data_IF_132551080887
#
_entry.id   IF_132551080887
#
_cell.length_a   1.000
_cell.length_b   1.000
_cell.length_c   1.000
_cell.angle_alpha   90.00
_cell.angle_beta   90.00
_cell.angle_gamma   90.00
#
_symmetry.space_group_name_H-M   'P 1'
#
loop_
_entity.id
_entity.type
_entity.pdbx_description
1 polymer ?
#
# COMPACT_ATOMS: atom_id res chain seq x y z
N UNK A 1 12.64 8.66 3.22
CA UNK A 1 13.83 8.37 2.84
C UNK A 1 14.23 8.59 1.12
N UNK A 2 15.03 8.23 0.52
CA UNK A 2 15.44 8.97 -0.88
C UNK A 2 14.56 7.93 -1.93
N UNK A 3 15.10 6.55 -1.54
CA UNK A 3 14.42 5.50 -2.03
C UNK A 3 12.68 5.33 -2.08
N UNK A 4 12.33 5.97 -1.41
CA UNK A 4 10.73 6.36 -1.22
C UNK A 4 10.54 7.13 -2.23
N UNK A 5 11.24 8.28 -2.62
CA UNK A 5 10.64 9.60 -3.60
C UNK A 5 10.78 8.50 -5.03
N UNK A 6 12.26 7.96 -5.52
CA UNK A 6 11.92 6.96 -6.48
C UNK A 6 10.68 6.46 -6.88
N UNK A 7 10.26 5.58 -5.39
CA UNK A 7 9.18 4.10 -5.11
C UNK A 7 7.58 5.23 -5.69
N UNK A 8 8.09 6.15 -4.80
CA UNK A 8 6.82 7.48 -5.08
C UNK A 8 6.19 7.84 -6.66
N UNK A 9 7.51 8.14 -7.14
CA UNK A 9 7.86 8.53 -8.55
C UNK A 9 7.36 7.39 -9.75
N UNK A 10 7.98 6.09 -9.56
CA UNK A 10 7.35 4.83 -10.48
C UNK A 10 6.49 4.44 -10.51
N UNK A 11 5.67 4.81 -9.30
CA UNK A 11 3.99 4.68 -9.26
C UNK A 11 3.32 5.46 -9.59
N UNK A 12 3.47 7.14 -10.01
CA UNK A 12 2.68 7.96 -10.02
C UNK A 12 3.07 8.06 -11.52
N UNK A 13 4.13 7.34 -12.38
CA UNK A 13 4.29 6.90 -13.73
C UNK A 13 4.13 6.18 -14.19
N UNK A 14 3.39 5.09 -13.37
CA UNK A 14 3.20 3.60 -13.94
C UNK A 14 1.21 3.87 -13.93
N UNK A 15 0.88 4.66 -13.15
CA UNK A 15 -0.56 5.65 -13.33
C UNK A 15 -0.92 6.21 -14.26
N UNK A 16 -0.13 7.06 -14.83
CA UNK A 16 0.38 7.88 -16.20
C UNK A 16 0.54 7.15 -17.66
N UNK A 17 0.71 6.24 -16.99
CA UNK A 17 1.06 4.65 -18.76
C UNK A 17 2.64 5.36 -18.86
N UNK A 18 3.48 6.10 -17.95
CA UNK A 18 4.75 5.91 -18.63
C UNK A 18 5.78 4.86 -17.77
N UNK A 19 5.18 3.75 -18.44
CA UNK A 19 5.79 2.20 -18.20
C UNK A 19 7.39 2.62 -17.80
N UNK A 20 8.34 3.07 -19.16
CA UNK A 20 9.12 2.67 -18.80
C UNK A 20 10.11 3.64 -17.94
N UNK A 21 9.51 4.68 -17.48
CA UNK A 21 9.77 5.86 -16.52
C UNK A 21 9.71 4.69 -15.32
N UNK A 22 8.69 4.23 -14.85
CA UNK A 22 8.61 3.12 -13.99
C UNK A 22 9.44 2.38 -13.41
N UNK A 23 9.52 1.75 -14.75
CA UNK A 23 10.59 1.04 -14.57
C UNK A 23 12.09 1.28 -14.45
N UNK A 24 12.08 1.85 -14.89
CA UNK A 24 13.56 2.98 -14.53
C UNK A 24 13.72 3.39 -13.07
N UNK A 25 12.99 3.77 -13.01
CA UNK A 25 12.86 4.88 -11.32
C UNK A 25 13.15 3.06 -10.10
N UNK A 26 11.88 2.11 -10.45
CA UNK A 26 12.48 0.86 -9.80
C UNK A 26 13.20 0.04 -10.19
N UNK A 27 14.49 0.47 -11.33
CA UNK A 27 15.78 -0.01 -11.48
C UNK A 27 16.89 0.40 -10.35
N UNK A 28 16.25 1.94 -10.37
CA UNK A 28 17.69 2.77 -9.30
C UNK A 28 17.64 1.89 -8.00
N UNK A 29 16.20 1.18 -7.17
CA UNK A 29 15.76 0.47 -6.33
C UNK A 29 16.86 -0.49 -6.34
N UNK A 30 16.32 -1.28 -7.47
CA UNK A 30 16.68 -2.94 -7.44
C UNK A 30 18.24 -2.95 -7.92
N UNK A 31 18.87 -2.16 -8.20
CA UNK A 31 20.59 -2.08 -8.60
C UNK A 31 21.22 -1.61 -7.66
N UNK A 32 20.88 -1.53 -6.51
CA UNK A 32 21.34 -0.92 -5.18
C UNK A 32 21.25 -2.05 -4.38
N UNK A 33 20.36 -2.94 -4.87
CA UNK A 33 20.11 -4.35 -3.87
C UNK A 33 20.79 -5.48 -4.88
N UNK A 34 21.91 -5.30 -6.06
CA UNK A 34 22.13 -5.98 -7.21
C UNK A 34 21.07 -7.10 -7.70
N UNK A 35 20.01 -6.32 -7.95
CA UNK A 35 18.70 -7.45 -8.96
C UNK A 35 18.61 -6.42 -10.06
N UNK A 36 17.93 -7.61 -11.08
CA UNK A 36 17.76 -6.95 -12.44
C UNK A 36 17.23 -6.17 -12.45
N UNK A 37 16.74 -5.65 -13.89
CA UNK A 37 16.24 -4.49 -14.18
C UNK A 37 14.75 -5.59 -14.08
N UNK A 38 13.52 -4.70 -14.01
CA UNK A 38 11.85 -5.73 -14.52
C UNK A 38 11.76 -5.93 -16.30
N UNK A 39 10.97 -6.94 -16.66
CA UNK A 39 11.05 -7.49 -17.97
C UNK A 39 10.51 -6.28 -18.66
N UNK A 40 11.06 -5.64 -19.99
CA UNK A 40 10.53 -5.12 -20.30
C UNK A 40 9.02 -5.50 -21.14
N UNK A 41 9.14 -6.54 -21.09
CA UNK A 41 7.32 -7.15 -21.54
C UNK A 41 6.05 -6.97 -20.47
N UNK A 42 6.05 -6.47 -19.18
CA UNK A 42 5.37 -6.20 -18.18
C UNK A 42 4.52 -5.23 -18.31
N UNK A 43 2.99 -5.47 -18.61
CA UNK A 43 1.90 -4.35 -18.47
C UNK A 43 2.08 -3.47 -17.30
N UNK A 44 0.93 -2.48 -17.53
CA UNK A 44 0.95 -1.56 -16.03
C UNK A 44 0.38 -2.02 -15.12
N UNK A 45 -0.37 -3.54 -14.81
CA UNK A 45 -0.72 -4.10 -13.73
C UNK A 45 0.14 -4.52 -12.89
N UNK A 46 0.62 -5.32 -13.72
CA UNK A 46 2.33 -6.25 -13.20
C UNK A 46 3.31 -5.13 -12.72
N UNK A 47 3.27 -3.99 -13.42
CA UNK A 47 4.32 -2.80 -13.25
C UNK A 47 4.30 -2.49 -11.73
N UNK A 48 2.60 -2.39 -11.04
CA UNK A 48 2.15 -1.74 -10.30
C UNK A 48 2.21 -2.78 -8.46
N UNK A 49 1.92 -3.86 -9.43
CA UNK A 49 2.49 -5.21 -8.56
C UNK A 49 3.80 -5.11 -7.99
N UNK A 50 4.62 -4.83 -9.15
CA UNK A 50 5.86 -4.60 -8.81
C UNK A 50 6.66 -4.37 -7.56
N UNK A 51 6.07 -2.78 -7.92
CA UNK A 51 5.83 -1.89 -7.18
C UNK A 51 5.68 -1.88 -5.65
N UNK A 52 4.15 -2.31 -5.35
CA UNK A 52 3.76 -2.45 -4.29
C UNK A 52 4.88 -3.67 -3.33
N UNK A 53 5.26 -4.73 -4.25
CA UNK A 53 6.17 -6.00 -3.63
C UNK A 53 7.54 -4.77 -3.15
N UNK A 54 8.01 -4.65 -4.22
CA UNK A 54 9.56 -3.57 -4.09
C UNK A 54 9.44 -2.71 -2.37
N UNK A 55 8.01 -1.77 -2.92
CA UNK A 55 7.76 -0.87 -1.70
C UNK A 55 7.65 -2.02 -0.13
N UNK A 56 6.85 -2.98 -0.03
CA UNK A 56 6.75 -3.85 0.99
C UNK A 56 8.69 -4.13 1.64
N UNK A 57 9.43 -4.42 0.78
CA UNK A 57 10.61 -4.79 1.13
C UNK A 57 11.86 -3.59 1.04
N UNK A 58 11.90 -2.83 0.81
CA UNK A 58 12.65 -1.63 1.03
C UNK A 58 12.05 -1.01 1.88
N UNK A 59 11.13 -0.78 2.18
CA UNK A 59 10.52 -0.03 3.36
C UNK A 59 9.83 -1.03 4.55
N UNK A 60 10.36 -2.21 4.62
CA UNK A 60 10.07 -3.01 5.74
C UNK A 60 10.12 -2.43 7.67
N UNK A 61 9.40 -2.22 7.95
CA UNK A 61 9.19 -1.95 9.37
C UNK A 61 9.57 -0.20 9.45
N UNK A 62 9.44 0.14 8.27
CA UNK A 62 9.68 1.48 8.31
C UNK A 62 7.60 2.13 8.55
N UNK A 63 7.77 3.21 10.05
CA UNK A 63 6.55 3.56 9.85
C UNK A 63 5.20 3.08 9.42
N UNK A 64 4.97 1.88 9.45
CA UNK A 64 3.96 0.87 8.96
C UNK A 64 3.50 1.04 7.11
N UNK A 65 4.55 1.43 6.73
CA UNK A 65 4.45 1.63 5.33
C UNK A 65 3.39 0.57 4.83
N UNK A 66 3.52 -0.99 4.47
CA UNK A 66 2.60 -1.65 3.80
C UNK A 66 1.45 -1.98 4.89
N UNK A 67 1.43 -1.11 5.70
CA UNK A 67 -0.33 -0.88 6.02
C UNK A 67 -1.29 0.12 5.27
N UNK A 68 -0.58 0.94 5.19
CA UNK A 68 -0.88 2.37 4.26
C UNK A 68 -0.92 2.18 3.23
N UNK A 69 0.05 1.15 2.28
CA UNK A 69 -0.22 1.10 0.86
C UNK A 69 -1.01 0.17 0.51
N UNK A 70 -1.20 -0.93 1.49
CA UNK A 70 -2.30 -1.89 0.99
C UNK A 70 -3.94 -0.93 1.08
N UNK A 71 -3.54 -0.24 2.24
CA UNK A 71 -4.94 -0.02 2.40
C UNK A 71 -5.47 1.22 1.31
N UNK A 72 -4.02 2.04 0.86
CA UNK A 72 -4.66 3.31 -0.04
C UNK A 72 -5.14 2.32 -1.80
N UNK A 73 -4.58 1.04 -1.81
CA UNK A 73 -4.54 0.50 -3.02
C UNK A 73 -5.42 -0.20 -3.16
N UNK A 74 -6.40 -0.24 -2.34
CA UNK A 74 -7.19 -1.24 -2.15
C UNK A 74 -6.93 -3.05 -2.24
N UNK A 75 -5.64 -3.06 -1.56
CA UNK A 75 -5.24 -4.31 -1.49
C UNK A 75 -5.35 -5.31 -0.43
N UNK A 76 -5.84 -4.85 0.57
CA UNK A 76 -5.72 -5.54 2.01
C UNK A 76 -6.46 -6.42 1.98
N UNK A 77 -7.50 -6.78 1.35
CA UNK A 77 -8.61 -7.89 1.24
C UNK A 77 -7.56 -9.03 0.50
N UNK A 78 -7.37 -8.64 -0.34
CA UNK A 78 -6.24 -9.87 -1.44
C UNK A 78 -5.15 -9.84 -0.84
N UNK A 79 -4.29 -9.18 0.16
CA UNK A 79 -3.11 -9.56 0.67
C UNK A 79 -3.12 -10.06 1.94
N UNK A 80 -4.40 -9.86 2.88
CA UNK A 80 -4.63 -10.40 4.33
C UNK A 80 -5.34 -11.81 4.20
N UNK A 81 -6.10 -11.71 2.77
CA UNK A 81 -7.25 -13.38 3.00
C UNK A 81 -6.24 -14.54 2.97
N UNK A 82 -4.98 -14.42 2.54
CA UNK A 82 -4.42 -15.54 2.21
C UNK A 82 -3.63 -15.97 3.49
N UNK A 83 -3.16 -14.75 4.57
CA UNK A 83 -2.23 -15.01 6.09
C UNK A 83 -3.02 -15.83 6.72
N UNK A 84 -2.88 -17.08 7.39
CA UNK A 84 -3.66 -17.49 8.13
C UNK A 84 -3.96 -17.01 9.77
N UNK A 85 -2.79 -16.31 10.25
CA UNK A 85 -2.61 -15.11 11.01
C UNK A 85 -3.25 -14.06 11.45
N UNK A 86 -3.93 -13.83 10.10
CA UNK A 86 -5.32 -12.33 9.97
C UNK A 86 -6.50 -13.07 9.81
N UNK A 87 -6.77 -13.89 9.95
CA UNK A 87 -7.84 -14.15 9.53
C UNK A 87 -8.98 -14.41 10.91
N UNK A 88 -9.97 -14.54 11.00
CA UNK A 88 -11.07 -13.85 9.99
C UNK A 88 -10.88 -12.65 9.79
N UNK A 89 -10.26 -12.22 8.17
CA UNK A 89 -10.33 -10.99 7.96
C UNK A 89 -12.20 -10.46 7.28
N UNK A 90 -12.97 -9.70 8.83
CA UNK A 90 -14.13 -9.22 8.37
C UNK A 90 -14.92 -8.26 7.99
N UNK A 91 -13.84 -7.75 6.97
CA UNK A 91 -13.75 -6.69 6.33
C UNK A 91 -13.36 -5.39 6.28
N UNK A 92 -13.47 -4.69 5.23
CA UNK A 92 -12.60 -3.20 4.83
C UNK A 92 -13.12 -2.19 5.77
N UNK A 93 -14.16 -2.56 6.80
CA UNK A 93 -15.05 -1.32 8.21
C UNK A 93 -13.53 -1.27 8.64
N UNK A 94 -12.19 -2.15 8.86
CA UNK A 94 -11.07 -2.27 9.83
C UNK A 94 -10.10 -1.41 9.03
N UNK A 95 -10.15 -1.15 7.89
CA UNK A 95 -9.49 -0.19 7.10
C UNK A 95 -9.56 1.32 7.68
N UNK A 96 -10.22 1.56 8.26
CA UNK A 96 -10.64 2.78 9.93
C UNK A 96 -10.10 2.52 10.93
N UNK A 97 -9.43 3.31 12.01
CA UNK A 97 -9.69 3.18 13.20
C UNK A 97 -11.29 3.82 13.88
N UNK A 98 -11.64 3.03 14.97
CA UNK A 98 -12.61 3.91 15.57
C UNK A 98 -12.88 4.89 16.06
N UNK A 99 -13.67 5.74 15.93
CA UNK A 99 -13.38 7.28 16.94
C UNK A 99 -13.75 6.59 18.30
N UNK A 100 -12.81 7.31 19.14
CA UNK A 100 -13.42 6.82 20.47
C UNK A 100 -14.33 6.79 21.16
N UNK A 101 -15.05 6.07 22.17
CA UNK A 101 -16.50 6.29 22.23
C UNK A 101 -16.55 7.80 23.26
N UNK A 102 -15.28 7.98 24.30
CA UNK A 102 -15.77 9.19 24.90
C UNK A 102 -15.96 10.34 23.93
N UNK A 103 -15.76 10.75 22.83
CA UNK A 103 -15.25 11.87 21.99
C UNK A 103 -17.08 11.65 21.11
N UNK A 104 -17.40 10.42 20.81
CA UNK A 104 -18.82 10.22 20.62
C UNK A 104 -19.85 10.57 21.42
N UNK A 105 -19.60 10.29 22.81
CA UNK A 105 -20.66 10.44 23.87
C UNK A 105 -20.32 12.22 23.53
N UNK A 106 -19.55 12.50 24.28
CA UNK A 106 -19.14 14.30 24.35
C UNK A 106 -19.83 14.92 23.11
N UNK A 107 -20.01 14.40 22.27
CA UNK A 107 -20.34 15.49 20.90
C UNK A 107 -21.64 14.24 20.22
N UNK A 108 -22.96 14.65 20.19
CA UNK A 108 -23.95 14.20 19.31
C UNK A 108 -24.47 14.18 18.26
N UNK A 109 -23.56 15.06 17.45
CA UNK A 109 -23.09 15.43 16.28
C UNK A 109 -21.98 14.55 15.37
N UNK A 110 -21.30 13.66 15.78
CA UNK A 110 -20.24 12.93 15.59
C UNK A 110 -20.73 11.48 15.58
N UNK A 111 -20.40 11.27 14.21
CA UNK A 111 -21.10 10.02 13.37
C UNK A 111 -19.34 8.83 13.90
N UNK A 112 -19.74 7.71 14.13
CA UNK A 112 -18.69 7.02 14.26
C UNK A 112 -18.61 6.13 12.84
N UNK A 113 -17.39 5.66 12.41
CA UNK A 113 -16.78 5.10 11.02
C UNK A 113 -17.49 3.94 11.34
N UNK A 114 -18.15 3.36 9.67
CA UNK A 114 -18.98 2.54 9.47
C UNK A 114 -18.60 1.24 10.11
N UNK A 115 -19.62 0.18 10.44
CA UNK A 115 -18.82 -0.80 10.91
C UNK A 115 -18.81 -1.06 12.62
N UNK A 116 -18.30 0.27 13.09
CA UNK A 116 -18.23 0.21 14.69
C UNK A 116 -19.19 0.55 14.77
N UNK A 117 -19.54 -0.39 16.32
CA UNK A 117 -20.87 -0.05 17.05
C UNK A 117 -20.98 1.50 17.88
N UNK A 118 -21.85 2.38 18.15
CA UNK A 118 -22.12 3.95 18.57
C UNK A 118 -22.22 3.65 19.92
#
# INVERSE_FOLDING_TARGET
RLAEQYLIRAEARAHLDNLDGAKADMYEIRKRAGLEELPRTLGKDDILLAIEKERQIELMAEWGHRWLDLKRTGRTTAAFSTIPLKQPWAGDYQLLYPIPAIEIEANINLIQNPGYIQ
#
